data_IF_299385764858
#
_entry.id   IF_299385764858
#
_cell.length_a   1.000
_cell.length_b   1.000
_cell.length_c   1.000
_cell.angle_alpha   90.00
_cell.angle_beta   90.00
_cell.angle_gamma   90.00
#
_symmetry.space_group_name_H-M   'P 1'
#
loop_
_entity.id
_entity.type
_entity.pdbx_description
1 polymer ?
#
# COMPACT_ATOMS: atom_id res chain seq x y z
N UNK A 1 73.23 -56.20 -14.45
CA UNK A 1 72.71 -55.59 -15.90
C UNK A 1 71.04 -55.89 -15.71
N UNK A 2 70.78 -54.71 -15.14
CA UNK A 2 69.38 -54.32 -15.49
C UNK A 2 68.77 -52.67 -15.14
N UNK A 3 68.40 -52.28 -16.17
CA UNK A 3 67.90 -50.98 -16.16
C UNK A 3 67.06 -50.73 -15.69
N UNK A 4 66.38 -49.61 -14.81
CA UNK A 4 65.48 -49.32 -13.88
C UNK A 4 65.37 -47.70 -14.49
N UNK A 5 63.72 -48.26 -15.26
CA UNK A 5 63.18 -46.76 -15.91
C UNK A 5 62.76 -46.26 -14.89
N UNK A 6 63.04 -44.82 -14.50
CA UNK A 6 61.99 -44.32 -13.63
C UNK A 6 61.34 -43.07 -14.21
N UNK A 7 59.51 -43.56 -13.90
CA UNK A 7 58.20 -42.86 -14.81
C UNK A 7 58.22 -41.29 -13.31
N UNK A 8 58.51 -40.46 -14.05
CA UNK A 8 58.05 -39.36 -13.52
C UNK A 8 56.49 -38.88 -13.92
N UNK A 9 55.45 -39.29 -12.82
CA UNK A 9 54.27 -39.01 -13.06
C UNK A 9 54.22 -37.76 -12.19
N UNK A 10 53.55 -36.77 -13.07
CA UNK A 10 53.33 -34.96 -13.15
C UNK A 10 51.83 -35.26 -12.30
N UNK A 11 51.94 -34.85 -11.41
CA UNK A 11 50.45 -34.30 -10.59
C UNK A 11 50.07 -33.07 -11.15
N UNK A 12 48.99 -32.52 -12.64
CA UNK A 12 48.48 -31.58 -12.73
C UNK A 12 47.41 -31.15 -11.81
N UNK A 13 47.76 -30.51 -10.66
CA UNK A 13 46.64 -29.90 -10.05
C UNK A 13 45.62 -28.91 -10.84
N UNK A 14 44.32 -29.33 -11.22
CA UNK A 14 43.23 -28.56 -11.46
C UNK A 14 42.34 -27.53 -10.00
N UNK A 15 42.81 -26.33 -10.80
CA UNK A 15 42.42 -25.73 -9.71
C UNK A 15 40.85 -25.20 -9.78
N UNK A 16 39.87 -25.65 -9.02
CA UNK A 16 38.35 -25.33 -9.36
C UNK A 16 38.39 -23.88 -8.88
N UNK A 17 38.54 -22.76 -9.60
CA UNK A 17 37.27 -21.24 -8.60
C UNK A 17 36.19 -22.03 -8.98
N UNK A 18 35.60 -21.99 -7.76
CA UNK A 18 34.36 -22.31 -6.83
C UNK A 18 33.90 -20.67 -7.05
N UNK A 19 33.28 -19.89 -8.61
CA UNK A 19 32.59 -18.62 -8.34
C UNK A 19 31.48 -18.81 -7.73
N UNK A 20 30.89 -18.19 -6.38
CA UNK A 20 30.30 -18.24 -5.89
C UNK A 20 29.52 -17.15 -6.78
N UNK A 21 28.40 -17.18 -7.21
CA UNK A 21 27.45 -16.78 -8.02
C UNK A 21 26.58 -16.17 -6.76
N UNK A 22 26.62 -15.10 -6.11
CA UNK A 22 25.88 -14.68 -5.12
C UNK A 22 24.44 -14.04 -5.83
N UNK A 23 23.58 -15.37 -5.50
CA UNK A 23 21.94 -14.87 -6.45
C UNK A 23 21.58 -13.58 -5.50
N UNK A 24 21.71 -12.61 -6.16
CA UNK A 24 21.20 -11.09 -5.79
C UNK A 24 19.41 -11.58 -5.42
N UNK A 25 19.19 -12.03 -4.20
CA UNK A 25 17.20 -11.94 -4.15
C UNK A 25 17.06 -10.78 -4.53
N UNK A 26 16.67 -10.16 -5.76
CA UNK A 26 15.98 -9.11 -6.05
C UNK A 26 14.64 -8.81 -5.50
N UNK A 27 14.34 -8.54 -4.64
CA UNK A 27 13.13 -7.96 -3.36
C UNK A 27 12.15 -7.67 -4.99
N UNK A 28 10.95 -8.68 -4.98
CA UNK A 28 9.91 -8.42 -5.75
C UNK A 28 9.49 -6.92 -5.43
N UNK A 29 9.49 -6.02 -6.61
CA UNK A 29 9.19 -4.74 -6.19
C UNK A 29 7.61 -4.81 -6.70
N UNK A 30 6.60 -4.46 -5.46
CA UNK A 30 5.03 -4.35 -6.05
C UNK A 30 4.57 -3.79 -7.16
N UNK A 31 4.45 -4.52 -7.89
CA UNK A 31 3.65 -4.12 -9.09
C UNK A 31 1.90 -3.27 -9.25
N UNK A 32 1.52 -3.75 -8.34
CA UNK A 32 0.47 -2.89 -8.17
C UNK A 32 0.12 -1.96 -6.84
N UNK A 33 -0.68 -0.84 -6.98
CA UNK A 33 -0.83 0.26 -6.01
C UNK A 33 -1.07 -0.62 -4.74
N UNK A 34 -1.28 -0.23 -3.12
CA UNK A 34 -1.68 -0.96 -2.62
C UNK A 34 -2.58 0.35 -1.84
N UNK A 35 -3.88 -0.11 -1.62
CA UNK A 35 -5.05 0.35 -0.98
C UNK A 35 -4.87 -0.46 0.55
N UNK A 36 -5.22 0.51 1.50
CA UNK A 36 -5.61 0.28 3.04
C UNK A 36 -7.00 -0.12 3.66
N UNK A 37 -7.28 -0.99 4.17
CA UNK A 37 -8.63 -1.48 4.76
C UNK A 37 -8.81 -1.35 6.07
N UNK A 38 -9.47 -0.66 6.84
CA UNK A 38 -10.02 -1.36 8.10
C UNK A 38 -10.49 -3.11 8.42
N UNK A 39 -9.45 -3.91 8.40
CA UNK A 39 -9.71 -5.30 8.80
C UNK A 39 -10.79 -5.37 9.34
N UNK A 40 -10.48 -5.19 10.57
CA UNK A 40 -11.61 -5.43 11.77
C UNK A 40 -12.75 -4.91 12.33
N UNK A 41 -13.05 -4.24 11.26
CA UNK A 41 -14.24 -3.40 11.25
C UNK A 41 -14.86 -2.87 9.85
N UNK A 42 -16.33 -2.92 9.70
CA UNK A 42 -16.75 -2.50 8.48
C UNK A 42 -16.59 -3.37 7.65
N UNK A 43 -16.82 -5.01 8.01
CA UNK A 43 -16.48 -5.79 6.54
C UNK A 43 -15.18 -5.82 5.90
N UNK A 44 -14.23 -5.27 6.57
CA UNK A 44 -12.70 -5.16 5.77
C UNK A 44 -12.36 -6.59 5.66
N UNK A 45 -11.69 -7.34 5.96
CA UNK A 45 -11.69 -8.73 6.31
C UNK A 45 -12.45 -9.30 4.88
N UNK A 46 -13.32 -9.05 4.08
CA UNK A 46 -13.59 -9.57 3.12
C UNK A 46 -13.87 -8.92 2.03
N UNK A 47 -13.22 -7.43 2.42
CA UNK A 47 -12.18 -6.84 0.65
C UNK A 47 -11.40 -7.19 0.94
N UNK A 48 -10.14 -7.94 1.54
CA UNK A 48 -8.90 -8.30 1.61
C UNK A 48 -9.31 -9.82 0.88
N UNK A 49 -10.32 -10.85 1.49
CA UNK A 49 -10.24 -11.87 0.97
C UNK A 49 -11.01 -11.91 0.28
N UNK A 50 -11.20 -10.91 -1.08
CA UNK A 50 -12.03 -11.12 -2.17
C UNK A 50 -13.55 -11.23 -2.72
N UNK A 51 -14.17 -10.45 -1.33
CA UNK A 51 -15.24 -10.49 -1.58
C UNK A 51 -16.22 -8.60 -1.51
N UNK A 52 -15.46 -7.79 -2.33
CA UNK A 52 -15.84 -6.40 -2.14
C UNK A 52 -17.28 -6.40 -2.89
N UNK A 53 -18.26 -7.11 -3.47
CA UNK A 53 -19.76 -6.87 -3.74
C UNK A 53 -20.97 -7.07 -2.54
N UNK A 54 -19.74 -8.30 -1.52
CA UNK A 54 -20.85 -8.56 -0.48
C UNK A 54 -20.41 -7.45 0.60
N UNK A 55 -19.02 -6.62 0.53
CA UNK A 55 -18.91 -5.50 1.64
C UNK A 55 -19.86 -4.43 1.12
N UNK A 56 -19.72 -4.28 -0.38
CA UNK A 56 -20.50 -3.21 -1.39
C UNK A 56 -22.13 -3.22 -0.74
N UNK A 57 -22.81 -4.42 -0.74
CA UNK A 57 -24.17 -4.73 -0.36
C UNK A 57 -24.52 -4.69 1.08
N UNK A 58 -23.17 -4.63 2.10
CA UNK A 58 -23.71 -4.33 3.31
C UNK A 58 -23.43 -3.16 3.61
N UNK A 59 -22.64 -2.26 3.52
CA UNK A 59 -22.04 -1.17 3.77
C UNK A 59 -22.97 0.02 3.35
N UNK A 60 -23.49 -0.22 1.92
CA UNK A 60 -24.19 1.06 1.47
C UNK A 60 -25.49 1.12 1.88
N UNK A 61 -25.81 0.19 2.87
CA UNK A 61 -27.35 0.87 3.62
C UNK A 61 -26.88 1.24 4.80
N UNK A 62 -28.20 2.19 4.62
CA UNK A 62 -28.37 3.10 6.05
C UNK A 62 -27.88 2.42 7.68
N UNK A 63 -28.12 1.08 7.83
CA UNK A 63 -27.78 0.33 9.47
C UNK A 63 -25.77 0.75 9.34
N UNK A 64 -25.45 0.82 8.19
CA UNK A 64 -23.90 0.52 8.28
C UNK A 64 -23.55 1.74 9.30
N UNK A 65 -23.95 3.32 8.78
CA UNK A 65 -23.33 4.03 9.71
C UNK A 65 -23.03 3.74 11.56
N UNK A 66 -23.55 2.63 11.86
CA UNK A 66 -23.25 2.45 13.35
C UNK A 66 -21.68 1.92 13.41
N UNK A 67 -21.09 1.00 12.36
CA UNK A 67 -19.50 0.84 12.62
C UNK A 67 -18.73 2.02 12.25
N UNK A 68 -19.07 3.33 12.37
CA UNK A 68 -17.99 3.97 12.08
C UNK A 68 -17.64 4.42 10.74
N UNK A 69 -17.85 5.74 11.02
CA UNK A 69 -18.31 6.56 9.67
C UNK A 69 -17.00 6.40 8.68
N UNK A 70 -15.89 6.80 9.07
CA UNK A 70 -14.22 6.58 8.63
C UNK A 70 -14.10 5.35 8.09
N UNK A 71 -14.26 4.18 8.98
CA UNK A 71 -14.16 3.12 8.43
C UNK A 71 -15.22 2.35 7.23
N UNK A 72 -16.05 2.81 7.40
CA UNK A 72 -16.78 2.38 6.71
C UNK A 72 -16.88 3.02 5.45
N UNK A 73 -16.38 4.38 5.45
CA UNK A 73 -16.34 4.87 3.92
C UNK A 73 -15.08 4.93 3.36
N UNK A 74 -13.77 3.91 3.66
CA UNK A 74 -12.57 3.56 3.72
C UNK A 74 -12.23 2.21 2.68
N UNK A 75 -13.34 1.42 3.77
CA UNK A 75 -13.49 0.39 3.27
C UNK A 75 -14.32 0.32 2.06
N UNK A 76 -15.59 0.76 1.75
CA UNK A 76 -16.21 1.13 0.40
C UNK A 76 -15.09 1.86 -0.48
N UNK A 77 -14.20 2.75 -0.44
CA UNK A 77 -13.46 2.90 -2.00
C UNK A 77 -13.00 1.82 -2.34
N UNK A 78 -12.23 1.28 -1.22
CA UNK A 78 -11.43 0.05 -1.54
C UNK A 78 -12.19 -0.86 -2.51
N UNK A 79 -13.19 -1.60 -1.70
CA UNK A 79 -14.50 -2.13 -2.29
C UNK A 79 -14.57 -2.08 -3.85
N UNK A 80 -14.91 -0.53 -4.32
CA UNK A 80 -15.76 -0.03 -4.70
C UNK A 80 -14.49 0.14 -6.27
N UNK A 81 -12.81 0.19 -5.60
CA UNK A 81 -12.03 0.16 -6.64
C UNK A 81 -11.75 -1.22 -6.88
N UNK A 82 -11.72 -2.31 -6.26
CA UNK A 82 -11.41 -3.52 -6.75
C UNK A 82 -12.89 -4.01 -7.74
N UNK A 83 -13.87 -3.20 -7.52
CA UNK A 83 -15.50 -3.75 -8.55
C UNK A 83 -15.26 -3.03 -9.83
N UNK A 84 -13.83 -1.77 -9.87
CA UNK A 84 -13.78 -1.21 -10.91
C UNK A 84 -14.97 -0.17 -10.87
N UNK A 85 -15.96 0.18 -9.80
CA UNK A 85 -16.83 0.90 -9.87
C UNK A 85 -16.40 2.35 -9.86
N UNK A 86 -15.91 3.05 -10.30
CA UNK A 86 -14.58 4.40 -10.33
C UNK A 86 -15.29 5.45 -9.70
N UNK A 87 -16.79 6.09 -10.11
CA UNK A 87 -17.41 6.85 -9.27
C UNK A 87 -17.61 6.81 -8.20
N UNK A 88 -17.97 5.43 -7.81
CA UNK A 88 -18.65 5.58 -6.67
C UNK A 88 -17.92 5.45 -5.22
N UNK A 89 -16.32 5.16 -6.14
CA UNK A 89 -14.86 4.61 -5.15
C UNK A 89 -14.28 6.16 -5.08
N UNK A 90 -14.71 7.10 -6.04
CA UNK A 90 -14.47 8.78 -5.79
C UNK A 90 -15.20 9.03 -4.76
N UNK A 91 -16.36 9.00 -4.85
CA UNK A 91 -17.20 9.52 -3.41
C UNK A 91 -17.05 8.64 -2.09
N UNK A 92 -16.95 7.80 -2.22
CA UNK A 92 -16.49 6.88 -0.67
C UNK A 92 -14.93 7.42 -0.30
N UNK A 93 -14.19 7.43 -1.18
CA UNK A 93 -12.87 8.28 -0.57
C UNK A 93 -12.65 9.63 0.06
N UNK A 94 -13.79 10.75 -0.96
CA UNK A 94 -13.88 11.84 -0.64
C UNK A 94 -14.72 12.12 0.63
N UNK A 95 -15.32 10.59 1.01
CA UNK A 95 -16.46 10.73 2.01
C UNK A 95 -15.66 10.48 3.38
N UNK A 96 -14.33 9.48 2.97
CA UNK A 96 -13.46 9.31 3.86
C UNK A 96 -12.73 10.23 4.68
N UNK A 97 -12.11 11.20 3.39
CA UNK A 97 -11.21 12.26 3.67
C UNK A 97 -12.13 13.44 4.53
N UNK A 98 -13.12 13.38 4.39
CA UNK A 98 -14.48 14.18 5.42
C UNK A 98 -14.57 13.95 6.27
N UNK A 99 -14.54 12.30 6.78
CA UNK A 99 -15.01 12.09 7.81
C UNK A 99 -13.85 12.04 8.91
N UNK A 100 -12.69 11.74 8.63
CA UNK A 100 -11.05 12.13 9.23
C UNK A 100 -11.71 13.41 9.62
N UNK A 101 -11.61 14.90 8.73
CA UNK A 101 -11.32 16.01 8.64
C UNK A 101 -12.63 16.51 9.83
N UNK A 102 -13.66 16.16 10.20
CA UNK A 102 -14.88 15.39 11.30
C UNK A 102 -14.61 15.29 12.25
N UNK A 103 -13.55 14.20 12.19
CA UNK A 103 -13.30 13.35 13.85
C UNK A 103 -12.13 14.06 14.15
N UNK A 104 -11.38 14.75 13.77
CA UNK A 104 -9.93 15.08 14.15
C UNK A 104 -10.76 17.00 15.00
N UNK A 105 -11.80 17.48 13.75
CA UNK A 105 -12.05 18.83 14.68
C UNK A 105 -12.77 18.17 15.74
N UNK A 106 -13.81 17.40 16.47
CA UNK A 106 -14.20 16.90 17.33
C UNK A 106 -13.30 16.16 18.30
N UNK A 107 -12.10 15.89 18.14
CA UNK A 107 -10.96 15.40 19.26
C UNK A 107 -10.50 17.03 19.35
N UNK A 108 -10.13 18.05 18.88
CA UNK A 108 -9.30 18.96 19.07
C UNK A 108 -10.70 19.72 20.08
N UNK A 109 -11.70 19.74 19.76
CA UNK A 109 -12.48 20.71 20.80
C UNK A 109 -12.90 19.93 21.76
N UNK A 110 -12.53 18.65 22.18
CA UNK A 110 -12.74 18.02 23.67
C UNK A 110 -11.30 17.78 24.31
N UNK A 111 -11.32 18.72 25.47
CA UNK A 111 -10.09 18.84 26.04
C UNK A 111 -9.36 17.88 26.72
N UNK A 112 -10.73 17.07 26.77
CA UNK A 112 -10.65 15.30 27.65
C UNK A 112 -9.64 14.63 26.53
N UNK A 113 -9.45 14.73 25.15
CA UNK A 113 -8.72 13.75 24.64
C UNK A 113 -7.07 14.23 24.36
N UNK A 114 -6.28 13.75 24.82
CA UNK A 114 -5.20 14.42 24.83
C UNK A 114 -4.52 13.88 23.31
N UNK A 115 -3.25 14.28 23.20
CA UNK A 115 -1.96 14.12 22.03
C UNK A 115 -2.15 12.27 21.07
N UNK A 116 -2.48 11.76 22.17
CA UNK A 116 -2.52 10.02 21.37
C UNK A 116 -4.18 10.40 20.43
N UNK A 117 -5.22 10.80 20.69
CA UNK A 117 -6.29 10.85 20.24
C UNK A 117 -6.36 11.52 18.59
N UNK A 118 -5.57 12.78 18.73
CA UNK A 118 -5.13 13.52 17.50
C UNK A 118 -4.10 12.64 16.79
N UNK A 119 -3.59 11.56 16.96
CA UNK A 119 -2.76 10.96 16.39
C UNK A 119 -3.72 9.65 15.35
N UNK A 120 -4.35 9.42 16.34
CA UNK A 120 -5.30 8.38 15.85
C UNK A 120 -6.15 8.82 14.43
N UNK A 121 -6.64 9.69 14.41
CA UNK A 121 -7.37 10.87 13.49
C UNK A 121 -6.21 11.01 12.21
N UNK A 122 -5.24 11.35 12.64
CA UNK A 122 -4.04 11.99 11.62
C UNK A 122 -4.01 10.49 10.99
N UNK A 123 -3.57 9.36 11.36
CA UNK A 123 -3.23 8.06 10.80
C UNK A 123 -4.76 7.40 9.78
N UNK A 124 -6.23 7.69 10.61
CA UNK A 124 -7.20 7.82 9.98
C UNK A 124 -7.15 8.32 8.36
N UNK A 125 -6.75 9.90 8.54
CA UNK A 125 -6.70 11.14 7.41
C UNK A 125 -5.81 10.65 6.45
N UNK A 126 -4.64 10.04 6.84
CA UNK A 126 -3.43 9.36 6.05
C UNK A 126 -3.75 8.28 5.01
N UNK A 127 -4.97 7.42 5.95
CA UNK A 127 -4.84 5.97 4.94
C UNK A 127 -6.47 6.30 4.11
N UNK A 128 -7.31 7.56 4.21
CA UNK A 128 -8.39 8.09 3.32
C UNK A 128 -7.43 8.51 2.38
N UNK A 129 -6.64 10.05 2.28
CA UNK A 129 -5.80 9.83 1.83
C UNK A 129 -4.56 9.11 0.62
N UNK A 130 -4.05 8.21 1.15
CA UNK A 130 -2.83 6.90 0.45
C UNK A 130 -4.76 6.57 -0.31
N UNK A 131 -5.55 6.04 -0.16
CA UNK A 131 -6.84 5.58 -0.89
C UNK A 131 -6.97 6.06 -2.06
N UNK A 132 -7.50 7.17 -1.80
CA UNK A 132 -7.48 8.56 -3.07
C UNK A 132 -6.34 8.48 -3.93
N UNK A 133 -4.95 8.94 -3.47
CA UNK A 133 -3.81 8.84 -4.39
C UNK A 133 -3.95 7.84 -5.24
N UNK A 134 -4.19 6.37 -4.51
CA UNK A 134 -4.65 5.13 -5.38
C UNK A 134 -5.37 5.59 -6.58
N UNK A 135 -6.37 6.05 -5.96
CA UNK A 135 -7.42 6.07 -7.08
C UNK A 135 -7.03 6.90 -8.25
N UNK A 136 -6.46 8.07 -8.16
CA UNK A 136 -6.14 9.04 -9.02
C UNK A 136 -4.75 8.30 -9.73
N UNK A 137 -3.86 7.49 -9.22
CA UNK A 137 -2.74 6.59 -10.18
C UNK A 137 -3.22 6.11 -10.94
N UNK A 138 -4.67 4.95 -10.76
CA UNK A 138 -5.39 3.83 -11.64
C UNK A 138 -5.91 4.71 -12.52
N UNK A 139 -6.63 6.10 -12.24
CA UNK A 139 -6.99 7.25 -13.35
C UNK A 139 -6.20 7.36 -14.10
N UNK A 140 -5.02 7.51 -13.92
CA UNK A 140 -3.66 8.34 -15.05
C UNK A 140 -3.57 9.50 -14.48
N UNK A 141 -3.83 10.13 -13.55
CA UNK A 141 -3.81 11.19 -12.52
C UNK A 141 -2.66 11.60 -11.88
N UNK A 142 -1.35 11.24 -12.16
CA UNK A 142 -0.07 11.16 -12.08
C UNK A 142 0.18 12.29 -10.73
N UNK A 143 -0.26 13.53 -11.05
CA UNK A 143 0.03 14.76 -10.30
C UNK A 143 -0.67 14.79 -8.89
N UNK A 144 -2.09 14.97 -9.67
CA UNK A 144 -2.52 14.45 -8.16
C UNK A 144 -2.61 13.34 -7.16
N UNK A 145 -1.97 11.98 -7.80
CA UNK A 145 -1.98 11.00 -6.82
C UNK A 145 -0.21 11.17 -5.96
N UNK A 146 0.41 11.86 -6.70
CA UNK A 146 1.77 12.14 -6.19
C UNK A 146 1.48 13.16 -4.72
N UNK A 147 0.56 14.28 -4.82
CA UNK A 147 0.17 15.16 -3.73
C UNK A 147 -0.31 14.68 -2.85
N UNK A 148 -1.43 13.54 -2.66
CA UNK A 148 -2.39 12.69 -2.05
C UNK A 148 -0.78 11.44 -1.37
N UNK A 149 -0.21 11.12 -1.76
CA UNK A 149 0.43 10.46 -1.18
C UNK A 149 1.56 11.23 -0.11
N UNK A 150 2.09 12.32 -0.71
CA UNK A 150 2.82 12.93 0.27
C UNK A 150 2.24 13.80 1.21
N UNK A 151 0.85 14.12 1.03
CA UNK A 151 0.21 14.60 2.39
C UNK A 151 0.36 13.64 2.87
N UNK A 152 -0.15 12.58 2.53
CA UNK A 152 -0.39 11.15 3.79
C UNK A 152 0.91 10.99 4.31
N UNK A 153 1.84 10.92 3.94
CA UNK A 153 3.25 11.12 4.36
C UNK A 153 3.91 12.17 5.65
N UNK A 154 3.00 13.40 5.38
CA UNK A 154 3.36 14.46 6.11
C UNK A 154 2.39 14.64 7.25
N UNK A 155 0.62 13.63 7.33
CA UNK A 155 -0.09 13.43 8.69
C UNK A 155 0.97 11.69 9.28
N UNK A 156 1.69 11.21 8.44
CA UNK A 156 2.21 9.89 9.35
C UNK A 156 3.47 9.62 8.53
N UNK A 157 4.47 9.87 8.77
CA UNK A 157 5.85 9.94 8.34
C UNK A 157 5.96 8.39 8.43
N UNK A 158 5.55 7.35 8.68
CA UNK A 158 5.60 6.27 8.71
C UNK A 158 4.85 5.50 7.67
N UNK A 159 3.62 6.04 7.27
CA UNK A 159 3.00 5.19 6.27
C UNK A 159 3.61 4.95 4.86
N UNK A 160 4.00 3.36 5.58
CA UNK A 160 4.42 3.06 4.38
C UNK A 160 3.82 2.26 3.21
N UNK A 161 2.55 2.37 2.85
CA UNK A 161 1.50 2.30 1.83
C UNK A 161 1.73 3.78 0.93
N UNK A 162 1.85 4.72 1.36
CA UNK A 162 1.55 6.05 0.24
C UNK A 162 2.96 6.03 -0.06
N UNK A 163 4.41 5.74 0.71
CA UNK A 163 5.42 5.50 0.48
C UNK A 163 5.91 4.48 -0.67
N UNK A 164 5.42 3.53 -0.68
CA UNK A 164 5.48 2.17 -1.29
C UNK A 164 4.55 2.59 -2.53
N UNK A 165 3.59 3.36 -2.72
CA UNK A 165 2.89 3.65 -3.30
C UNK A 165 3.33 5.36 -4.54
N UNK A 166 4.29 5.88 -3.89
CA UNK A 166 4.87 7.40 -4.75
C UNK A 166 6.03 6.32 -5.52
N UNK A 167 6.23 5.49 -4.77
CA UNK A 167 7.66 4.98 -5.44
C UNK A 167 7.41 4.63 -6.87
N UNK A 168 6.21 3.28 -6.41
CA UNK A 168 5.73 2.81 -7.80
C UNK A 168 5.38 4.06 -9.04
N UNK A 169 4.45 4.80 -8.49
CA UNK A 169 3.74 6.25 -9.17
C UNK A 169 5.23 6.59 -9.88
N UNK A 170 6.31 7.03 -9.53
CA UNK A 170 7.54 7.60 -10.33
C UNK A 170 8.17 6.73 -11.01
N UNK A 171 7.99 5.47 -10.86
CA UNK A 171 8.93 4.54 -11.95
C UNK A 171 7.66 4.29 -12.79
N UNK A 172 6.73 4.23 -12.59
CA UNK A 172 5.55 3.99 -14.10
C UNK A 172 5.60 5.45 -14.83
N UNK A 173 5.89 6.95 -13.81
CA UNK A 173 6.32 8.13 -15.10
C UNK A 173 7.28 7.70 -16.01
N UNK A 174 8.34 7.39 -14.86
CA UNK A 174 9.67 7.19 -15.59
C UNK A 174 9.81 6.87 -16.79
N UNK A 175 9.03 5.60 -17.11
CA UNK A 175 9.26 4.65 -18.15
C UNK A 175 8.20 4.88 -18.99
N UNK A 176 7.82 5.79 -19.16
CA UNK A 176 6.72 6.21 -19.92
C UNK A 176 7.26 7.23 -20.74
N UNK A 177 8.03 7.93 -20.28
CA UNK A 177 9.06 8.87 -20.85
C UNK A 177 10.26 8.50 -21.11
N UNK A 178 10.96 7.21 -21.23
CA UNK A 178 11.93 6.24 -21.95
C UNK A 178 11.42 6.07 -23.42
#
# INVERSE_FOLDING_TARGET
MKTGTTRYSGLFGLLLLVGSVAAQAESAQPSAYVMVVYSDVAHGEKVLTGAPEEVIAKLSRKKARRLGILAVQVNLCVAYTKTKQLEQAHKACDAAITASQKEARRLERSEMFGRRTTLVAETGRAIALTNRGVLHAISGESEQARTLFELAMSLESENQSASTNLDLLERKVAGRDS
#
